data_IF_582384385993
#
_entry.id   IF_582384385993
#
_cell.length_a   1.000
_cell.length_b   1.000
_cell.length_c   1.000
_cell.angle_alpha   90.00
_cell.angle_beta   90.00
_cell.angle_gamma   90.00
#
_symmetry.space_group_name_H-M   'P 1'
#
loop_
_entity.id
_entity.type
_entity.pdbx_description
1 polymer ?
#
# COMPACT_ATOMS: atom_id res chain seq x y z
N UNK A 1 -22.71 10.57 9.53
CA UNK A 1 -23.34 9.91 8.24
C UNK A 1 -22.16 8.76 7.39
N UNK A 2 -21.77 7.91 7.42
CA UNK A 2 -20.54 7.10 7.28
C UNK A 2 -21.16 6.88 5.30
N UNK A 3 -20.16 7.66 4.65
CA UNK A 3 -19.74 7.60 3.11
C UNK A 3 -19.37 6.78 2.83
N UNK A 4 -19.75 5.46 2.39
CA UNK A 4 -18.78 4.62 2.02
C UNK A 4 -18.18 4.74 0.79
N UNK A 5 -16.62 5.01 1.15
CA UNK A 5 -15.59 5.00 0.00
C UNK A 5 -15.40 4.55 -0.96
N UNK A 6 -15.60 4.64 -2.03
CA UNK A 6 -15.71 3.75 -3.48
C UNK A 6 -14.22 2.70 -3.32
N UNK A 7 -13.12 3.77 -3.39
CA UNK A 7 -11.80 3.74 -3.81
C UNK A 7 -11.19 3.55 -2.30
N UNK A 8 -11.89 3.07 -1.23
CA UNK A 8 -10.81 3.39 -0.16
C UNK A 8 -9.19 2.43 0.22
N UNK A 9 -8.98 2.44 0.91
CA UNK A 9 -7.39 2.09 1.40
C UNK A 9 -7.28 2.20 2.61
N UNK A 10 -6.73 1.14 3.74
CA UNK A 10 -6.30 0.94 4.53
C UNK A 10 -5.28 -0.15 5.38
N UNK A 11 -4.48 0.15 6.31
CA UNK A 11 -3.19 -0.34 7.06
C UNK A 11 -3.61 -0.60 8.66
N UNK A 12 -3.05 -1.50 8.75
CA UNK A 12 -2.54 -1.90 10.09
C UNK A 12 -0.94 -2.43 10.30
N UNK A 13 -0.24 -1.49 11.18
CA UNK A 13 0.98 -2.55 11.69
C UNK A 13 1.61 -2.37 12.87
N UNK A 14 2.31 -3.13 13.18
CA UNK A 14 3.14 -3.17 14.46
C UNK A 14 4.27 -3.37 14.72
N UNK A 15 4.75 -2.11 15.71
CA UNK A 15 6.30 -1.68 15.73
C UNK A 15 6.46 -2.15 16.82
N UNK A 16 7.94 -2.81 17.07
CA UNK A 16 7.76 -2.59 19.05
C UNK A 16 6.83 -2.98 19.79
N UNK A 17 5.01 -3.47 19.39
CA UNK A 17 4.79 -3.81 20.25
C UNK A 17 3.48 -2.58 20.28
N UNK A 18 3.70 -1.68 19.36
CA UNK A 18 2.45 -0.51 19.57
C UNK A 18 2.25 -1.10 18.03
N UNK A 19 0.71 -0.64 18.07
CA UNK A 19 0.08 -0.73 16.58
C UNK A 19 -0.42 0.63 16.31
N UNK A 20 0.05 0.83 15.13
CA UNK A 20 -0.74 2.20 14.62
C UNK A 20 -0.98 1.60 13.08
N UNK A 21 -1.93 2.67 12.70
CA UNK A 21 -2.80 2.35 11.20
C UNK A 21 -3.30 3.81 10.84
N UNK A 22 -3.85 3.49 9.65
CA UNK A 22 -4.44 4.77 8.95
C UNK A 22 -5.50 4.10 7.49
N UNK A 23 -6.14 5.16 7.08
CA UNK A 23 -6.99 5.15 6.30
C UNK A 23 -7.00 6.16 5.36
N UNK A 24 -7.63 6.23 4.07
CA UNK A 24 -7.73 7.32 3.22
C UNK A 24 -8.85 6.65 1.76
N UNK A 25 -9.04 7.65 0.56
CA UNK A 25 -9.13 6.89 -0.54
C UNK A 25 -7.52 7.73 -1.53
N UNK A 26 -8.24 6.31 -2.26
CA UNK A 26 -7.23 6.62 -3.57
C UNK A 26 -7.75 7.79 -4.65
N UNK A 27 -7.03 8.54 -4.99
CA UNK A 27 -7.50 9.71 -5.58
C UNK A 27 -7.55 9.49 -7.31
N UNK A 28 -8.54 9.70 -7.94
CA UNK A 28 -9.00 9.17 -9.29
C UNK A 28 -7.48 8.84 -10.30
N UNK A 29 -6.55 10.26 -10.23
CA UNK A 29 -4.97 10.58 -11.10
C UNK A 29 -4.40 9.59 -10.92
N UNK A 30 -4.33 8.78 -9.73
CA UNK A 30 -3.41 7.51 -9.03
C UNK A 30 -3.89 5.85 -9.84
N UNK A 31 -5.74 6.31 -9.71
CA UNK A 31 -6.86 4.64 -10.29
C UNK A 31 -6.31 4.99 -11.61
N UNK A 32 -5.99 5.98 -12.87
CA UNK A 32 -5.77 6.16 -14.20
C UNK A 32 -4.73 5.32 -14.36
N UNK A 33 -3.67 4.97 -14.19
CA UNK A 33 -2.50 4.55 -13.92
C UNK A 33 -2.82 2.65 -13.89
N UNK A 34 -3.79 2.83 -13.65
CA UNK A 34 -4.55 0.85 -13.34
C UNK A 34 -5.67 0.73 -14.86
N UNK A 35 -6.49 1.93 -15.09
CA UNK A 35 -7.85 1.81 -15.73
C UNK A 35 -7.80 1.26 -17.09
N UNK A 36 -6.47 0.59 -17.33
CA UNK A 36 -6.70 -0.05 -18.64
C UNK A 36 -7.86 -1.56 -18.08
N UNK A 37 -8.02 -1.72 -17.06
CA UNK A 37 -8.58 -3.39 -16.89
C UNK A 37 -9.35 -3.18 -15.50
N UNK A 38 -10.72 -4.12 -15.01
CA UNK A 38 -11.52 -4.27 -13.58
C UNK A 38 -10.66 -5.20 -12.75
N UNK A 39 -8.93 -4.42 -12.36
CA UNK A 39 -7.54 -4.98 -12.00
C UNK A 39 -7.63 -4.29 -10.42
N UNK A 40 -8.78 -3.20 -10.07
CA UNK A 40 -8.49 -2.25 -8.51
C UNK A 40 -8.37 -2.99 -7.67
N UNK A 41 -9.19 -3.88 -6.97
CA UNK A 41 -9.45 -5.26 -6.19
C UNK A 41 -8.15 -6.37 -6.01
N UNK A 42 -8.37 -6.39 -7.81
CA UNK A 42 -7.25 -7.84 -7.89
C UNK A 42 -5.97 -7.17 -7.58
N UNK A 43 -5.92 -5.81 -7.53
CA UNK A 43 -3.78 -5.05 -7.73
C UNK A 43 -3.63 -5.20 -6.10
N UNK A 44 -4.72 -5.06 -5.87
CA UNK A 44 -4.22 -5.10 -3.89
C UNK A 44 -4.13 -6.80 -3.64
N UNK A 45 -4.81 -7.12 -4.19
CA UNK A 45 -4.88 -8.83 -3.98
C UNK A 45 -3.21 -9.61 -4.66
N UNK A 46 -3.47 -9.28 -5.41
CA UNK A 46 -2.05 -9.13 -6.46
C UNK A 46 -0.70 -8.80 -6.08
N UNK A 47 -0.95 -7.59 -5.40
CA UNK A 47 0.72 -7.29 -4.93
C UNK A 47 0.98 -8.24 -3.76
N UNK A 48 -0.31 -8.66 -2.82
CA UNK A 48 0.21 -9.84 -1.79
C UNK A 48 0.90 -11.14 -2.52
N UNK A 49 0.12 -10.80 -4.44
CA UNK A 49 0.99 -12.62 -4.80
C UNK A 49 1.65 -11.99 -5.67
N UNK A 50 2.47 -11.25 -6.07
CA UNK A 50 3.75 -10.82 -6.45
C UNK A 50 4.90 -10.19 -5.47
N UNK A 51 4.27 -10.10 -4.31
CA UNK A 51 5.62 -10.40 -3.26
C UNK A 51 5.64 -12.04 -2.95
N UNK A 52 4.53 -12.87 -2.94
CA UNK A 52 5.10 -14.14 -3.48
C UNK A 52 5.33 -14.83 -4.77
N UNK A 53 5.68 -14.50 -5.90
CA UNK A 53 5.68 -14.82 -7.10
C UNK A 53 6.17 -14.37 -8.46
N UNK A 54 6.03 -12.81 -8.26
CA UNK A 54 7.16 -12.07 -8.65
C UNK A 54 6.70 -11.13 -10.09
N UNK A 55 7.04 -10.26 -11.12
CA UNK A 55 6.69 -8.97 -11.88
C UNK A 55 5.56 -9.90 -12.52
N UNK A 56 4.16 -9.18 -12.98
CA UNK A 56 3.36 -9.47 -13.96
C UNK A 56 3.26 -9.07 -15.06
N UNK A 57 2.20 -8.67 -15.91
CA UNK A 57 2.26 -8.00 -17.40
C UNK A 57 2.41 -6.75 -17.12
N UNK A 58 1.88 -5.99 -15.94
CA UNK A 58 1.64 -4.80 -15.70
C UNK A 58 3.01 -4.00 -15.33
N UNK A 59 3.31 -3.28 -16.68
CA UNK A 59 4.42 -2.47 -16.49
C UNK A 59 4.80 -1.42 -15.40
N UNK A 60 3.35 -1.52 -14.70
CA UNK A 60 3.31 -0.18 -13.57
C UNK A 60 3.14 -0.75 -12.24
N UNK A 61 2.73 -2.18 -11.65
CA UNK A 61 2.92 -3.01 -10.97
C UNK A 61 3.88 -3.36 -10.83
N UNK A 62 4.79 -3.33 -11.39
CA UNK A 62 6.32 -4.35 -11.90
C UNK A 62 6.78 -3.17 -11.06
N UNK A 63 6.76 -1.76 -11.72
CA UNK A 63 7.49 -0.45 -11.08
C UNK A 63 7.63 0.22 -9.50
N UNK A 64 6.08 -0.27 -8.72
CA UNK A 64 5.68 -0.60 -7.67
C UNK A 64 6.39 -1.57 -7.01
N UNK A 65 6.33 -2.48 -7.82
CA UNK A 65 6.80 -4.26 -6.53
C UNK A 65 8.54 -4.05 -6.50
N UNK A 66 8.94 -3.33 -7.93
CA UNK A 66 10.46 -2.96 -7.58
C UNK A 66 11.04 -2.19 -6.71
N UNK A 67 10.26 -0.82 -6.38
CA UNK A 67 9.85 0.19 -5.58
C UNK A 67 10.42 -0.23 -3.96
N UNK A 68 9.40 -1.30 -3.72
CA UNK A 68 9.14 -1.82 -2.53
C UNK A 68 10.28 -2.65 -2.10
N UNK A 69 10.92 -3.70 -3.37
CA UNK A 69 11.84 -4.47 -2.88
C UNK A 69 13.27 -3.93 -2.90
N UNK A 70 13.36 -2.96 -3.77
CA UNK A 70 14.34 -2.27 -3.72
C UNK A 70 14.61 -1.50 -2.50
N UNK A 71 13.79 -1.15 -1.98
CA UNK A 71 13.67 -0.17 0.08
C UNK A 71 13.97 -1.17 0.63
N UNK A 72 13.44 -2.76 0.61
CA UNK A 72 13.92 -4.00 1.73
C UNK A 72 14.86 -4.36 1.31
N UNK A 73 15.78 -4.30 0.71
CA UNK A 73 17.26 -4.47 0.22
C UNK A 73 18.05 -3.93 0.53
N UNK A 74 18.27 -2.17 0.59
CA UNK A 74 18.64 -1.74 0.75
C UNK A 74 18.92 -1.47 2.22
N UNK A 75 17.67 -1.64 2.87
CA UNK A 75 17.57 -1.67 4.49
C UNK A 75 17.80 -2.88 5.37
N UNK A 76 18.06 -4.13 4.36
CA UNK A 76 18.49 -5.21 4.80
C UNK A 76 17.01 -5.91 5.49
N UNK A 77 16.02 -5.34 5.06
CA UNK A 77 15.15 -6.04 5.56
C UNK A 77 14.18 -7.46 4.54
N UNK A 78 13.45 -8.39 5.20
CA UNK A 78 12.91 -9.68 5.12
C UNK A 78 11.65 -9.48 4.97
N UNK A 79 11.10 -8.85 4.63
CA UNK A 79 9.61 -9.05 4.40
C UNK A 79 8.62 -10.23 4.95
N UNK A 80 7.95 -10.92 5.42
CA UNK A 80 7.14 -12.08 5.85
C UNK A 80 6.01 -11.58 5.52
N UNK A 81 5.23 -12.26 4.50
CA UNK A 81 3.76 -12.07 4.02
C UNK A 81 3.31 -13.27 4.40
N UNK A 82 1.30 -13.05 4.94
CA UNK A 82 1.05 -14.07 5.42
C UNK A 82 -0.04 -13.70 4.70
N UNK A 83 -1.01 -14.85 3.83
CA UNK A 83 -2.43 -14.87 3.44
C UNK A 83 -3.61 -14.86 4.91
N UNK A 84 -4.21 -13.67 5.02
CA UNK A 84 -5.30 -13.66 5.81
C UNK A 84 -6.63 -13.46 4.99
N UNK A 85 -7.65 -14.35 6.14
CA UNK A 85 -8.81 -14.45 5.42
C UNK A 85 -9.34 -13.04 5.07
N UNK A 86 -10.55 -12.78 4.22
CA UNK A 86 -10.86 -10.71 4.47
C UNK A 86 -11.50 -11.32 5.67
N UNK A 87 -12.41 -12.16 6.17
CA UNK A 87 -13.20 -12.37 7.62
C UNK A 87 -12.11 -11.73 8.64
N UNK A 88 -10.77 -12.31 8.50
CA UNK A 88 -9.56 -11.74 9.51
C UNK A 88 -8.65 -10.69 9.23
N UNK A 89 -9.34 -9.93 7.88
CA UNK A 89 -8.59 -9.12 7.77
C UNK A 89 -9.02 -7.45 8.46
N UNK A 90 -8.17 -7.04 9.24
CA UNK A 90 -8.47 -5.83 10.19
C UNK A 90 -8.55 -4.58 9.78
N UNK A 91 -7.52 -4.50 7.97
CA UNK A 91 -7.69 -3.21 7.51
C UNK A 91 -8.78 -3.03 6.21
N UNK A 92 -9.57 -4.18 6.29
CA UNK A 92 -11.02 -4.19 5.68
C UNK A 92 -11.69 -3.01 6.34
N UNK A 93 -12.16 -3.43 7.36
CA UNK A 93 -12.92 -2.38 7.95
C UNK A 93 -12.50 -0.66 7.96
N UNK A 94 -11.01 -0.40 8.78
CA UNK A 94 -10.46 0.89 8.15
C UNK A 94 -10.67 1.28 6.72
N UNK A 95 -10.60 0.20 5.36
CA UNK A 95 -10.26 0.91 4.34
C UNK A 95 -11.90 1.80 3.97
N UNK A 96 -12.88 1.14 4.98
CA UNK A 96 -14.10 1.58 4.87
C UNK A 96 -14.62 3.02 5.67
N UNK A 97 -13.66 3.10 6.62
CA UNK A 97 -14.08 3.86 7.14
C UNK A 97 -14.31 3.86 8.86
N UNK A 98 -14.55 2.36 9.14
CA UNK A 98 -14.76 2.27 10.26
C UNK A 98 -13.24 1.84 11.46
N UNK A 99 -13.29 2.73 12.03
CA UNK A 99 -12.64 2.97 13.36
C UNK A 99 -12.62 1.96 14.36
N UNK A 100 -13.40 1.59 14.78
CA UNK A 100 -14.51 0.61 15.84
C UNK A 100 -13.15 -0.15 16.88
N UNK A 101 -13.28 -0.85 15.68
CA UNK A 101 -11.81 -1.66 16.22
C UNK A 101 -10.30 -1.16 16.49
N UNK A 102 -9.99 -0.20 16.00
CA UNK A 102 -8.78 0.48 16.69
C UNK A 102 -9.09 1.04 17.53
N UNK A 103 -9.89 2.00 17.30
CA UNK A 103 -10.42 2.74 19.04
C UNK A 103 -10.78 1.99 20.14
N UNK A 104 -11.00 0.20 19.99
CA UNK A 104 -11.78 -0.37 21.53
C UNK A 104 -9.74 -0.99 21.41
N UNK A 105 -8.99 -0.74 20.63
CA UNK A 105 -7.68 -1.44 20.95
C UNK A 105 -7.01 -0.75 21.26
N UNK A 106 -7.12 0.84 21.90
CA UNK A 106 -6.34 1.62 21.88
C UNK A 106 -4.98 2.21 20.82
N UNK A 107 -5.10 1.61 19.57
CA UNK A 107 -4.22 1.83 18.48
C UNK A 107 -4.15 3.50 17.97
N UNK A 108 -3.17 3.56 17.35
CA UNK A 108 -1.99 5.03 17.03
C UNK A 108 -3.00 5.16 15.83
N UNK A 109 -3.48 6.32 15.58
CA UNK A 109 -3.58 6.80 13.95
C UNK A 109 -2.37 7.86 13.44
N UNK A 110 -2.13 7.28 12.12
CA UNK A 110 -0.85 7.96 12.13
C UNK A 110 -1.09 8.75 10.81
N UNK A 111 -1.10 10.00 10.69
CA UNK A 111 -1.33 10.54 9.62
C UNK A 111 -0.65 10.46 8.18
N UNK A 112 -0.62 9.49 7.63
CA UNK A 112 0.57 9.26 6.43
C UNK A 112 0.08 10.36 5.77
N UNK A 113 1.72 10.21 4.92
CA UNK A 113 1.87 11.45 3.84
C UNK A 113 1.49 10.55 2.55
N UNK A 114 0.02 10.77 2.26
CA UNK A 114 -0.68 9.97 1.34
C UNK A 114 -0.27 10.29 -0.06
N UNK A 115 -0.16 11.52 -0.27
CA UNK A 115 -0.17 11.81 -1.56
C UNK A 115 0.74 11.90 -2.20
N UNK A 116 2.07 12.22 -1.29
CA UNK A 116 3.77 12.26 -1.72
C UNK A 116 4.16 10.89 -2.02
N UNK A 117 3.30 9.76 -1.37
CA UNK A 117 3.51 8.42 -1.13
C UNK A 117 3.04 8.21 -2.46
N UNK A 118 1.62 8.10 -3.43
CA UNK A 118 1.30 8.00 -4.35
C UNK A 118 1.72 8.77 -5.24
N UNK A 119 2.02 9.97 -5.61
CA UNK A 119 2.75 10.40 -6.34
C UNK A 119 4.40 9.83 -6.48
N UNK A 120 5.13 9.19 -5.54
CA UNK A 120 6.60 8.51 -6.20
C UNK A 120 5.91 6.95 -6.79
N UNK A 121 5.12 6.76 -6.34
CA UNK A 121 4.41 4.97 -6.98
C UNK A 121 4.20 5.48 -7.90
N UNK A 122 3.56 6.49 -8.26
CA UNK A 122 2.70 6.62 -9.81
C UNK A 122 4.06 6.74 -10.79
N UNK A 123 4.73 7.73 -10.39
CA UNK A 123 6.51 7.54 -11.47
C UNK A 123 6.84 6.51 -11.08
N UNK A 124 7.28 5.64 -10.23
CA UNK A 124 7.58 4.57 -10.49
C UNK A 124 6.87 3.63 -11.59
N UNK A 125 5.56 3.57 -11.23
CA UNK A 125 4.65 3.11 -12.42
C UNK A 125 5.01 3.10 -13.83
N UNK A 126 5.40 4.54 -14.10
CA UNK A 126 5.75 5.03 -15.52
C UNK A 126 7.48 4.75 -15.98
N UNK A 127 8.27 4.46 -14.70
CA UNK A 127 9.71 4.41 -15.80
C UNK A 127 10.51 3.47 -14.20
N UNK A 128 10.71 2.19 -15.26
CA UNK A 128 11.58 1.29 -14.47
C UNK A 128 12.66 1.82 -13.58
N UNK A 129 13.18 2.51 -14.64
CA UNK A 129 14.83 3.16 -13.90
C UNK A 129 14.42 3.73 -12.26
N UNK A 130 13.45 4.79 -12.59
CA UNK A 130 13.11 5.69 -11.47
C UNK A 130 12.80 4.40 -10.54
N UNK A 131 12.02 3.30 -10.58
CA UNK A 131 11.59 2.44 -9.37
C UNK A 131 12.57 1.99 -9.02
N UNK A 132 13.81 1.54 -9.88
CA UNK A 132 14.84 1.04 -9.10
C UNK A 132 15.81 1.74 -8.15
N UNK A 133 15.83 3.01 -8.78
CA UNK A 133 16.90 3.76 -8.66
C UNK A 133 16.69 4.78 -7.05
N UNK A 134 15.58 5.47 -7.60
CA UNK A 134 15.25 7.00 -6.90
C UNK A 134 14.37 6.89 -5.94
N UNK A 135 13.09 5.80 -6.52
CA UNK A 135 11.73 5.72 -5.71
C UNK A 135 12.15 4.97 -4.15
N UNK A 136 13.07 4.02 -3.70
CA UNK A 136 13.38 3.30 -2.68
C UNK A 136 13.71 4.40 -1.77
N UNK A 137 14.41 5.22 -2.08
CA UNK A 137 15.18 6.54 -1.14
C UNK A 137 14.38 7.82 -0.77
N UNK A 138 13.50 8.25 -1.96
CA UNK A 138 12.50 8.60 -1.68
C UNK A 138 11.08 8.41 -0.63
N UNK A 139 10.61 6.87 -1.32
CA UNK A 139 10.05 6.42 0.18
C UNK A 139 9.96 6.59 1.27
N UNK A 140 11.70 6.23 1.78
CA UNK A 140 11.71 6.07 2.70
C UNK A 140 12.14 7.18 3.59
N UNK A 141 12.60 8.59 3.30
CA UNK A 141 12.66 9.60 3.87
C UNK A 141 11.40 10.41 3.95
N UNK A 142 10.03 9.91 3.48
CA UNK A 142 8.76 10.16 3.72
C UNK A 142 7.74 9.62 4.33
N UNK A 143 8.65 8.09 4.89
CA UNK A 143 7.53 7.07 5.16
C UNK A 143 8.45 6.89 6.63
N UNK A 144 9.60 7.23 6.92
CA UNK A 144 10.61 7.00 7.77
C UNK A 144 11.19 7.97 8.51
#
# INVERSE_FOLDING_TARGET
MNQRRQNGWGYVVTIGGETFYDFGEAPPWFLDVFAERKAFIYALEILAQVLAIGYGNNGAVNGMVATIWGLAATHGWAPHFERVPSADNISDALSRGDESEAKRRGWTRVHTRQEEILHILYQAGSSTQYATASAPTELFNIAF
#
